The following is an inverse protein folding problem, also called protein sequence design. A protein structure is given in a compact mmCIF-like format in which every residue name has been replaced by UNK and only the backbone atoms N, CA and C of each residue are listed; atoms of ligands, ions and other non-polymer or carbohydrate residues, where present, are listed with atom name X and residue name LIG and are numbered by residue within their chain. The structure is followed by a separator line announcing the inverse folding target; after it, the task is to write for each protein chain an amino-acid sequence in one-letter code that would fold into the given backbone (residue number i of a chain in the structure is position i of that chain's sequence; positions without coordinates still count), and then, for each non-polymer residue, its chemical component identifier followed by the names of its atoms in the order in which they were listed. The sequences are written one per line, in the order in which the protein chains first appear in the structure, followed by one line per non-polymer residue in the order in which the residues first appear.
data_IF_550267253251
#
_entry.id   IF_550267253251
#
_cell.length_a   1.000
_cell.length_b   1.000
_cell.length_c   1.000
_cell.angle_alpha   90.00
_cell.angle_beta   90.00
_cell.angle_gamma   90.00
#
_symmetry.space_group_name_H-M   'P 1'
#
loop_
_entity.id
_entity.type
_entity.pdbx_description
1 polymer ?
#
# COMPACT_ATOMS: atom_id res chain seq x y z
N UNK A 1 1.76 17.92 -13.85
CA UNK A 1 0.92 19.45 -13.30
C UNK A 1 1.43 19.58 -11.79
N UNK A 2 1.73 18.59 -10.43
CA UNK A 2 1.52 19.33 -9.59
C UNK A 2 2.98 19.40 -8.70
N UNK A 3 4.01 19.29 -9.68
CA UNK A 3 5.80 18.84 -9.27
C UNK A 3 5.75 20.28 -8.29
N UNK A 4 6.42 20.22 -7.55
CA UNK A 4 7.06 21.45 -6.83
C UNK A 4 6.14 22.32 -5.88
N UNK A 5 5.13 22.11 -5.77
CA UNK A 5 3.77 22.31 -4.91
C UNK A 5 3.80 22.02 -3.44
N UNK A 6 4.25 22.96 -2.47
CA UNK A 6 4.00 22.88 -0.86
C UNK A 6 2.27 22.40 -0.79
N UNK A 7 1.93 22.14 0.33
CA UNK A 7 0.95 21.78 0.75
C UNK A 7 -0.28 21.26 0.34
N UNK A 8 0.01 20.55 -0.45
CA UNK A 8 -0.89 19.40 -1.17
C UNK A 8 -0.91 17.82 -0.58
N UNK A 9 -2.22 17.11 -0.65
CA UNK A 9 -2.37 16.01 -0.30
C UNK A 9 -3.34 15.42 -1.43
N UNK A 10 -2.82 14.32 -1.61
CA UNK A 10 -4.14 13.43 -2.39
C UNK A 10 -5.08 12.82 -1.60
N UNK A 11 -6.44 13.24 -2.34
CA UNK A 11 -7.41 12.26 -1.51
C UNK A 11 -7.65 10.98 -2.35
N UNK A 12 -7.97 10.28 -1.65
CA UNK A 12 -7.99 8.60 -2.18
C UNK A 12 -9.40 8.28 -1.56
N UNK A 13 -9.98 7.57 -2.58
CA UNK A 13 -11.11 6.86 -2.29
C UNK A 13 -11.55 5.37 -2.29
N UNK A 14 -11.71 4.69 -1.71
CA UNK A 14 -11.58 2.52 -1.64
C UNK A 14 -12.86 2.56 -1.30
N UNK A 15 -13.28 1.63 -3.17
CA UNK A 15 -14.70 1.09 -2.19
C UNK A 15 -14.44 -0.44 -3.07
N UNK A 16 -14.91 -1.28 -2.26
CA UNK A 16 -15.29 -3.11 -3.31
C UNK A 16 -16.44 -3.45 -3.61
N UNK A 17 -17.44 -2.26 -3.14
CA UNK A 17 -18.79 -2.25 -3.41
C UNK A 17 -18.96 -3.03 -4.89
N UNK A 18 -18.70 -2.16 -5.75
CA UNK A 18 -18.39 -2.50 -7.18
C UNK A 18 -17.58 -3.30 -8.06
N UNK A 19 -16.87 -4.28 -7.00
CA UNK A 19 -16.22 -5.71 -7.59
C UNK A 19 -17.28 -6.21 -8.04
N UNK A 20 -16.84 -7.36 -9.19
CA UNK A 20 -17.35 -8.61 -9.59
C UNK A 20 -17.74 -9.54 -8.45
N UNK A 21 -18.49 -10.16 -8.44
CA UNK A 21 -19.00 -11.54 -7.83
C UNK A 21 -17.63 -12.55 -7.84
N UNK A 22 -17.47 -12.28 -6.38
CA UNK A 22 -16.43 -13.19 -5.65
C UNK A 22 -16.64 -13.55 -4.46
N UNK A 23 -14.88 -14.13 -3.90
CA UNK A 23 -15.12 -15.14 -2.79
C UNK A 23 -14.86 -13.54 -1.62
N UNK A 24 -14.76 -14.11 -0.17
CA UNK A 24 -14.29 -13.56 0.72
C UNK A 24 -12.69 -13.37 1.01
N UNK A 25 -12.17 -14.01 0.15
CA UNK A 25 -10.55 -13.98 0.15
C UNK A 25 -10.27 -13.08 -0.55
N UNK A 26 -10.95 -13.26 -1.81
CA UNK A 26 -10.10 -11.86 -2.43
C UNK A 26 -10.57 -10.60 -1.82
N UNK A 27 -11.87 -9.89 -1.06
CA UNK A 27 -11.83 -9.17 -0.50
C UNK A 27 -10.89 -8.87 0.69
N UNK A 28 -10.40 -9.86 1.07
CA UNK A 28 -9.29 -9.48 2.28
C UNK A 28 -7.95 -9.29 1.46
N UNK A 29 -7.55 -10.18 0.73
CA UNK A 29 -6.23 -9.60 -0.04
C UNK A 29 -6.01 -8.52 -0.83
N UNK A 30 -7.20 -8.23 -1.49
CA UNK A 30 -7.38 -6.85 -2.01
C UNK A 30 -7.37 -5.83 -0.81
N UNK A 31 -8.21 -5.91 0.27
CA UNK A 31 -7.98 -5.03 1.39
C UNK A 31 -6.54 -4.70 2.08
N UNK A 32 -5.97 -5.93 2.08
CA UNK A 32 -4.46 -5.72 2.43
C UNK A 32 -3.37 -5.15 1.48
N UNK A 33 -3.63 -5.72 -0.14
CA UNK A 33 -3.23 -4.71 -0.77
C UNK A 33 -2.91 -3.77 -1.12
N UNK A 34 -4.24 -2.80 -0.78
CA UNK A 34 -3.92 -1.50 -0.93
C UNK A 34 -3.34 -0.71 -0.37
N UNK A 35 -2.35 -1.04 0.47
CA UNK A 35 -1.52 -0.24 1.17
C UNK A 35 -0.05 -0.59 0.36
N UNK A 36 0.19 -1.40 -0.86
CA UNK A 36 1.16 -0.98 -1.60
C UNK A 36 0.45 0.05 -3.13
N UNK A 37 -0.74 -0.02 -2.98
CA UNK A 37 -1.50 1.21 -4.37
C UNK A 37 -1.13 2.49 -3.44
N UNK A 38 -1.05 2.58 -2.28
CA UNK A 38 -1.43 4.01 -1.33
C UNK A 38 0.03 3.94 -1.28
N UNK A 39 1.06 3.55 -1.15
CA UNK A 39 2.65 3.74 -1.46
C UNK A 39 2.66 4.08 -2.32
N UNK A 40 2.34 3.91 -3.75
CA UNK A 40 2.56 4.51 -4.88
C UNK A 40 2.15 5.68 -5.05
N UNK A 41 1.02 5.86 -4.43
CA UNK A 41 0.66 7.38 -4.85
C UNK A 41 1.22 7.93 -3.77
N UNK A 42 1.57 7.81 -2.62
CA UNK A 42 2.50 8.85 -1.74
C UNK A 42 3.45 9.53 -2.42
N UNK A 43 4.11 8.10 -3.21
CA UNK A 43 5.77 8.02 -3.37
C UNK A 43 5.77 8.84 -4.98
N UNK A 44 4.48 8.91 -5.76
CA UNK A 44 4.54 9.84 -7.17
C UNK A 44 3.88 10.92 -6.52
N UNK A 45 2.84 11.53 -5.48
CA UNK A 45 2.15 12.88 -5.68
C UNK A 45 2.84 13.33 -4.08
N UNK A 46 3.14 13.10 -3.15
CA UNK A 46 2.84 13.41 -1.66
C UNK A 46 2.07 12.63 -0.51
N UNK A 47 1.80 13.17 0.64
CA UNK A 47 0.89 12.72 1.53
C UNK A 47 -0.52 12.56 0.66
N UNK A 48 -1.05 11.14 1.31
CA UNK A 48 -2.32 10.49 1.21
C UNK A 48 -2.89 10.63 2.42
N UNK A 49 -4.53 11.14 2.48
CA UNK A 49 -5.44 10.65 2.60
C UNK A 49 -6.92 9.94 2.07
N UNK A 50 -6.78 8.96 2.94
CA UNK A 50 -7.98 8.51 2.66
C UNK A 50 -9.18 9.05 2.71
N UNK A 51 -9.93 9.81 1.89
CA UNK A 51 -11.18 10.74 2.38
C UNK A 51 -12.30 10.00 2.38
N UNK A 52 -12.71 8.93 1.77
CA UNK A 52 -13.94 8.26 1.52
C UNK A 52 -13.17 6.45 1.50
N UNK A 53 -13.94 5.54 2.33
CA UNK A 53 -13.75 4.01 2.49
C UNK A 53 -15.19 3.52 3.06
N UNK A 54 -15.40 2.39 3.00
CA UNK A 54 -16.61 1.41 3.67
C UNK A 54 -16.43 0.25 3.80
N UNK A 55 -17.33 -0.73 4.77
CA UNK A 55 -17.60 -2.12 4.50
C UNK A 55 -17.93 -2.63 3.67
N UNK A 56 -18.49 -1.94 2.44
CA UNK A 56 -19.50 -2.58 1.23
C UNK A 56 -18.61 -3.30 0.68
N UNK A 57 -19.19 -4.78 0.38
CA UNK A 57 -18.90 -6.10 -0.45
C UNK A 57 -19.86 -5.97 -1.50
N UNK A 58 -20.77 -5.29 -1.30
CA UNK A 58 -22.05 -5.44 -2.54
C UNK A 58 -22.32 -4.05 -2.86
N UNK A 59 -23.40 -3.50 -3.88
CA UNK A 59 -24.16 -2.62 -3.70
C UNK A 59 -25.31 -2.75 -4.00
N UNK A 60 -25.85 -3.54 -2.93
CA UNK A 60 -27.42 -3.92 -2.51
C UNK A 60 -28.04 -2.16 -1.83
N UNK A 61 -27.56 -1.33 -1.65
CA UNK A 61 -28.07 -0.49 -0.86
C UNK A 61 -28.54 0.64 -1.65
N UNK A 62 -30.10 0.80 -1.53
CA UNK A 62 -31.02 1.21 -2.21
C UNK A 62 -30.44 2.77 -2.46
N UNK A 63 -30.67 2.95 -3.63
CA UNK A 63 -30.11 4.31 -4.62
C UNK A 63 -28.72 4.45 -4.77
N UNK A 64 -27.72 3.59 -4.18
CA UNK A 64 -26.54 3.70 -4.17
C UNK A 64 -25.83 3.87 -5.46
N UNK A 65 -26.03 3.16 -6.67
CA UNK A 65 -25.78 4.04 -7.85
C UNK A 65 -26.55 4.74 -8.76
N UNK A 66 -27.34 5.33 -8.03
CA UNK A 66 -28.60 6.35 -8.76
C UNK A 66 -29.87 6.16 -7.95
N UNK A 67 -30.51 7.68 -8.24
CA UNK A 67 -32.06 7.08 -7.48
C UNK A 67 -32.81 6.27 -8.38
N UNK A 68 -33.46 5.19 -7.84
CA UNK A 68 -34.02 4.01 -8.43
C UNK A 68 -33.73 3.58 -10.02
N UNK A 69 -32.10 4.01 -9.89
CA UNK A 69 -31.29 3.14 -10.81
C UNK A 69 -30.30 2.26 -10.17
N UNK A 70 -30.07 1.22 -11.02
CA UNK A 70 -28.26 0.43 -10.71
C UNK A 70 -27.89 0.64 -12.34
N UNK A 71 -26.70 0.33 -12.14
CA UNK A 71 -25.65 0.28 -13.75
C UNK A 71 -26.34 -0.86 -14.58
N UNK A 72 -26.05 -0.31 -15.89
CA UNK A 72 -25.99 -2.09 -16.14
C UNK A 72 -24.76 -3.23 -15.95
N UNK A 73 -26.09 -4.45 -15.54
CA UNK A 73 -24.65 -5.15 -14.72
C UNK A 73 -25.05 -4.99 -13.64
N UNK A 74 -25.33 -4.67 -13.07
CA UNK A 74 -25.90 -4.27 -11.04
C UNK A 74 -27.48 -4.45 -10.62
N UNK A 75 -27.66 -4.66 -9.26
CA UNK A 75 -26.59 -5.48 -8.16
C UNK A 75 -25.62 -6.37 -9.09
N UNK A 76 -24.48 -6.40 -8.62
CA UNK A 76 -23.72 -7.60 -8.91
C UNK A 76 -23.94 -8.77 -7.89
N UNK A 77 -24.67 -8.90 -7.35
CA UNK A 77 -25.07 -10.17 -5.92
C UNK A 77 -26.86 -9.94 -5.89
N UNK A 78 -27.47 -10.78 -5.56
CA UNK A 78 -28.86 -10.96 -5.13
C UNK A 78 -28.80 -10.05 -4.11
N UNK A 79 -30.20 -8.90 -3.46
CA UNK A 79 -29.93 -8.25 -2.60
C UNK A 79 -30.96 -8.33 -1.07
N UNK A 80 -30.92 -8.31 0.06
CA UNK A 80 -31.89 -8.31 0.90
C UNK A 80 -32.57 -7.43 1.08
N UNK A 81 -33.69 -7.65 1.27
CA UNK A 81 -35.01 -6.46 1.46
C UNK A 81 -35.55 -6.37 2.89
N UNK A 82 -35.46 -5.24 3.49
CA UNK A 82 -36.50 -4.59 4.94
C UNK A 82 -37.14 -4.11 4.56
N UNK A 83 -37.87 -3.93 5.34
CA UNK A 83 -39.33 -2.91 5.75
C UNK A 83 -38.61 -1.27 5.33
N UNK A 84 -39.26 -0.57 4.89
CA UNK A 84 -38.37 0.54 4.44
C UNK A 84 -38.37 1.47 5.38
N UNK A 85 -37.71 2.11 5.53
CA UNK A 85 -37.83 3.49 7.04
C UNK A 85 -38.79 4.14 6.61
N UNK A 86 -39.41 4.62 7.93
CA UNK A 86 -40.51 5.92 7.74
C UNK A 86 -39.80 7.27 7.14
N UNK A 87 -40.21 8.42 6.17
CA UNK A 87 -39.84 9.47 5.64
C UNK A 87 -39.53 10.45 6.89
N UNK A 88 -37.92 10.77 6.68
CA UNK A 88 -37.52 11.54 7.60
C UNK A 88 -38.57 13.10 7.73
N UNK A 89 -38.97 13.20 6.12
CA UNK A 89 -39.91 14.36 6.48
C UNK A 89 -41.02 14.64 6.72
N UNK A 90 -41.62 13.44 6.71
CA UNK A 90 -42.63 12.93 7.30
C UNK A 90 -44.01 12.57 6.51
N UNK A 91 -45.14 12.00 6.66
CA UNK A 91 -45.88 11.21 5.75
C UNK A 91 -46.62 11.40 4.64
N UNK A 92 -47.02 13.23 4.61
CA UNK A 92 -47.08 13.98 3.79
C UNK A 92 -46.22 13.88 2.23
N UNK A 93 -45.21 13.87 2.05
CA UNK A 93 -44.44 13.71 0.97
C UNK A 93 -44.76 12.62 -0.10
N UNK A 94 -45.01 13.58 -1.31
CA UNK A 94 -45.07 12.42 -2.14
C UNK A 94 -44.64 11.28 -2.30
N UNK A 95 -45.37 9.80 -2.61
CA UNK A 95 -45.01 8.79 -2.50
C UNK A 95 -44.38 8.00 -1.08
N UNK A 96 -44.45 8.63 -0.41
CA UNK A 96 -45.05 8.45 1.17
C UNK A 96 -45.84 8.48 1.95
N UNK A 97 -45.89 7.33 2.46
CA UNK A 97 -45.08 5.73 2.70
C UNK A 97 -45.07 5.10 1.69
N UNK A 98 -44.14 4.39 0.95
CA UNK A 98 -43.70 3.57 0.22
C UNK A 98 -45.06 2.30 0.44
N UNK A 99 -45.74 2.20 -1.12
CA UNK A 99 -47.24 1.83 -1.51
C UNK A 99 -46.92 0.12 -0.92
N UNK A 100 -47.33 -0.51 -0.21
CA UNK A 100 -46.98 -2.00 0.42
C UNK A 100 -47.67 -3.02 -0.83
N UNK A 101 -48.76 -2.47 -1.82
CA UNK A 101 -49.85 -2.67 -2.69
C UNK A 101 -48.91 -3.17 -3.60
N UNK A 102 -47.94 -1.88 -4.09
CA UNK A 102 -47.06 -1.87 -5.52
C UNK A 102 -46.29 -2.63 -5.66
N UNK A 103 -45.44 -3.18 -7.03
CA UNK A 103 -44.16 -3.76 -7.10
C UNK A 103 -43.33 -2.57 -7.02
N UNK A 104 -42.22 -2.67 -8.05
CA UNK A 104 -41.33 -1.02 -7.91
C UNK A 104 -42.08 0.17 -8.11
N UNK A 105 -41.33 1.12 -6.86
CA UNK A 105 -42.36 2.40 -7.55
C UNK A 105 -40.90 3.59 -8.38
N UNK A 106 -41.80 4.28 -9.27
CA UNK A 106 -40.78 5.02 -9.97
C UNK A 106 -40.62 6.22 -9.45
N UNK A 107 -39.79 7.11 -10.02
CA UNK A 107 -39.52 7.04 -11.36
C UNK A 107 -38.39 6.25 -11.47
N UNK A 108 -38.24 5.12 -12.74
CA UNK A 108 -37.40 4.21 -13.22
C UNK A 108 -35.63 4.33 -13.70
N UNK A 109 -35.21 4.07 -13.61
CA UNK A 109 -33.97 4.55 -14.13
C UNK A 109 -33.37 3.78 -15.50
N UNK A 110 -32.01 3.87 -15.44
CA UNK A 110 -32.06 3.16 -16.88
C UNK A 110 -31.59 1.84 -17.49
N UNK A 111 -31.42 0.42 -16.17
CA UNK A 111 -30.85 -0.51 -16.43
C UNK A 111 -31.18 -1.53 -15.09
N UNK A 112 -31.43 -0.77 -14.14
CA UNK A 112 -31.43 -1.97 -12.95
C UNK A 112 -32.39 -1.83 -11.82
N UNK A 113 -32.88 -2.93 -11.14
CA UNK A 113 -33.70 -2.54 -9.92
C UNK A 113 -32.70 -1.99 -8.52
N UNK A 114 -33.40 -0.93 -8.47
CA UNK A 114 -32.82 -0.07 -6.97
C UNK A 114 -34.03 0.70 -6.66
N UNK A 115 -34.70 0.21 -6.13
CA UNK A 115 -35.90 0.56 -5.54
C UNK A 115 -36.88 -0.02 -4.57
N UNK A 116 -37.84 0.64 -3.75
CA UNK A 116 -38.99 0.48 -3.05
C UNK A 116 -39.79 -0.64 -3.68
N UNK A 117 -40.12 -2.07 -3.17
CA UNK A 117 -40.93 -2.98 -3.69
C UNK A 117 -42.19 -3.35 -2.35
N UNK A 118 -43.35 -3.89 -2.65
CA UNK A 118 -44.16 -3.96 -1.60
C UNK A 118 -44.00 -3.02 -0.22
N UNK A 119 -43.56 -2.38 -0.48
CA UNK A 119 -42.89 -1.52 1.07
C UNK A 119 -41.62 -1.93 1.61
N UNK A 120 -40.60 -2.47 1.05
CA UNK A 120 -39.72 -3.28 1.29
C UNK A 120 -38.42 -2.85 0.44
N UNK A 121 -37.09 -2.08 1.00
CA UNK A 121 -35.93 -1.30 0.43
C UNK A 121 -34.93 -2.39 0.67
N UNK A 122 -34.03 -2.38 -0.83
CA UNK A 122 -33.14 -3.45 -0.70
C UNK A 122 -31.95 -2.95 0.51
N UNK A 123 -31.11 -3.85 0.75
CA UNK A 123 -30.17 -2.58 1.86
C UNK A 123 -28.86 -3.54 1.61
N UNK A 124 -28.29 -5.03 2.08
CA UNK A 124 -26.65 -5.78 1.68
C UNK A 124 -27.18 -7.34 1.62
N UNK A 125 -26.13 -7.90 1.65
CA UNK A 125 -25.63 -9.18 1.54
C UNK A 125 -25.85 -9.83 2.54
N UNK A 126 -26.20 -10.53 3.48
CA UNK A 126 -25.16 -11.74 4.23
C UNK A 126 -24.24 -12.69 3.95
N UNK A 127 -23.05 -12.84 4.37
CA UNK A 127 -22.18 -14.19 4.04
C UNK A 127 -22.49 -15.03 5.20
N UNK A 128 -22.29 -16.50 4.22
CA UNK A 128 -22.21 -17.66 4.95
C UNK A 128 -21.69 -18.20 5.26
N UNK A 129 -21.32 -19.29 6.30
CA UNK A 129 -20.41 -19.77 6.74
C UNK A 129 -19.53 -20.88 5.97
N UNK A 130 -18.28 -21.20 5.83
CA UNK A 130 -17.51 -21.82 4.92
C UNK A 130 -17.69 -23.48 5.84
N UNK A 131 -17.96 -24.10 5.00
CA UNK A 131 -18.54 -25.43 5.70
C UNK A 131 -17.80 -26.61 4.74
N UNK A 132 -17.79 -28.51 5.28
CA UNK A 132 -17.02 -29.05 4.46
C UNK A 132 -17.23 -29.42 3.37
N UNK A 133 -18.42 -28.73 2.92
CA UNK A 133 -19.05 -29.00 1.25
C UNK A 133 -18.91 -27.65 0.31
N UNK A 134 -19.00 -26.62 1.19
CA UNK A 134 -18.65 -25.25 0.61
C UNK A 134 -17.07 -25.32 0.60
N UNK A 135 -16.36 -26.37 -0.15
CA UNK A 135 -15.02 -26.53 -0.54
C UNK A 135 -14.14 -25.40 -0.21
N UNK A 136 -13.03 -25.01 0.48
CA UNK A 136 -11.96 -23.81 0.49
C UNK A 136 -11.40 -23.32 -0.50
N UNK A 137 -12.55 -22.70 -1.39
CA UNK A 137 -11.88 -21.86 -2.02
C UNK A 137 -12.29 -20.52 -2.36
N UNK A 138 -13.70 -20.03 -1.17
CA UNK A 138 -14.11 -18.89 -1.31
C UNK A 138 -15.12 -19.36 -2.47
N UNK A 139 -15.39 -20.23 -3.37
CA UNK A 139 -16.83 -20.31 -4.05
C UNK A 139 -17.74 -20.57 -3.37
N UNK A 140 -18.33 -19.92 -2.32
CA UNK A 140 -19.43 -19.99 -2.54
C UNK A 140 -20.82 -18.91 -3.24
N UNK A 141 -20.84 -20.19 -3.95
CA UNK A 141 -21.48 -19.42 -5.02
C UNK A 141 -22.91 -18.55 -5.02
N UNK A 142 -22.63 -17.64 -5.41
CA UNK A 142 -23.71 -16.26 -5.26
C UNK A 142 -25.39 -16.55 -6.12
N UNK A 143 -25.62 -17.90 -5.79
CA UNK A 143 -26.73 -18.84 -6.22
C UNK A 143 -27.40 -18.52 -4.91
N UNK A 144 -26.66 -18.91 -3.52
CA UNK A 144 -27.42 -18.90 -2.31
C UNK A 144 -28.14 -17.52 -2.29
N UNK A 145 -29.18 -17.98 -1.67
CA UNK A 145 -30.29 -16.25 -1.00
C UNK A 145 -29.49 -15.26 -0.42
N UNK A 146 -29.89 -14.26 -0.46
CA UNK A 146 -29.29 -12.48 -0.24
C UNK A 146 -29.67 -12.76 1.16
N UNK A 147 -30.12 -13.70 1.91
CA UNK A 147 -30.56 -13.78 3.54
C UNK A 147 -30.15 -15.27 3.85
N UNK A 148 -28.84 -14.88 4.55
CA UNK A 148 -28.43 -16.29 5.16
C UNK A 148 -29.10 -16.98 6.36
N UNK A 149 -29.70 -17.89 6.37
CA UNK A 149 -30.15 -18.88 7.64
C UNK A 149 -29.37 -18.41 9.01
N UNK A 150 -30.08 -17.88 10.14
CA UNK A 150 -29.05 -17.35 11.61
C UNK A 150 -27.75 -18.64 11.83
N UNK A 151 -28.25 -19.95 11.82
CA UNK A 151 -27.33 -20.74 11.71
C UNK A 151 -25.98 -20.93 10.54
N UNK A 152 -26.34 -20.28 9.65
CA UNK A 152 -25.04 -20.31 8.32
C UNK A 152 -24.90 -18.95 8.25
N UNK A 153 -24.90 -17.73 9.43
CA UNK A 153 -25.09 -16.54 8.44
C UNK A 153 -23.56 -16.27 9.38
N UNK A 154 -22.83 -15.83 8.81
CA UNK A 154 -21.38 -15.07 8.82
C UNK A 154 -20.81 -13.73 8.98
N UNK A 155 -21.92 -12.97 8.33
CA UNK A 155 -21.58 -11.25 8.36
C UNK A 155 -20.68 -11.08 9.25
N UNK A 156 -20.88 -10.83 10.22
CA UNK A 156 -20.32 -9.86 11.39
C UNK A 156 -19.20 -10.81 11.53
N UNK A 157 -18.30 -11.77 11.47
CA UNK A 157 -17.30 -12.43 11.49
C UNK A 157 -16.32 -11.89 9.81
N UNK A 158 -16.91 -11.70 9.28
CA UNK A 158 -16.16 -11.53 7.31
C UNK A 158 -16.14 -10.22 7.71
N UNK A 159 -17.14 -9.43 7.96
CA UNK A 159 -16.89 -7.87 8.27
C UNK A 159 -16.23 -7.46 9.47
N UNK A 160 -16.05 -7.76 10.56
CA UNK A 160 -14.69 -7.80 11.42
C UNK A 160 -13.57 -8.05 11.08
N UNK A 161 -13.50 -9.05 9.97
CA UNK A 161 -11.92 -9.11 9.49
C UNK A 161 -11.57 -8.10 8.38
N UNK A 162 -12.50 -8.01 7.69
CA UNK A 162 -12.43 -7.00 6.48
C UNK A 162 -11.80 -5.58 6.97
N UNK A 163 -12.67 -5.44 8.15
CA UNK A 163 -12.47 -4.33 8.95
C UNK A 163 -11.10 -4.19 9.12
N UNK A 164 -10.45 -5.25 10.43
CA UNK A 164 -8.76 -5.44 10.81
C UNK A 164 -7.83 -5.10 9.48
N UNK A 165 -8.46 -5.79 8.24
CA UNK A 165 -7.54 -5.77 7.22
C UNK A 165 -7.73 -4.50 6.03
N UNK A 166 -8.60 -3.85 6.18
CA UNK A 166 -8.74 -2.43 5.51
C UNK A 166 -8.28 -1.90 6.70
N UNK A 167 -7.78 -1.23 7.86
CA UNK A 167 -7.55 -0.80 8.81
C UNK A 167 -5.93 -0.89 8.78
N UNK A 168 -5.41 -2.33 9.35
CA UNK A 168 -4.48 -2.33 8.76
C UNK A 168 -3.40 -1.78 7.71
N UNK A 169 -3.80 -2.11 6.72
CA UNK A 169 -3.53 -1.34 5.34
C UNK A 169 -4.09 0.20 5.11
N UNK A 170 -4.71 1.03 5.44
CA UNK A 170 -5.19 2.21 5.52
C UNK A 170 -4.16 2.68 6.18
N UNK A 171 -4.09 2.83 7.63
CA UNK A 171 -3.28 3.30 8.68
C UNK A 171 -1.88 3.03 8.68
N UNK A 172 -1.51 1.71 7.47
CA UNK A 172 0.41 1.75 7.34
C UNK A 172 0.82 2.85 6.53
N UNK A 173 0.00 3.68 5.67
CA UNK A 173 0.78 4.48 4.95
C UNK A 173 -0.50 6.02 4.73
N UNK A 174 -1.52 6.11 5.19
CA UNK A 174 -2.24 7.03 4.72
C UNK A 174 -1.95 8.28 5.98
N UNK A 175 -2.19 9.37 5.44
CA UNK A 175 -1.99 10.26 6.96
C UNK A 175 -3.29 10.70 7.53
N UNK A 176 -4.35 9.57 7.67
CA UNK A 176 -5.81 9.78 7.93
C UNK A 176 -6.90 8.82 7.29
N UNK A 177 -7.93 8.50 7.63
CA UNK A 177 -9.01 8.00 6.62
C UNK A 177 -10.35 8.15 7.51
N UNK A 178 -11.01 8.70 6.39
CA UNK A 178 -13.02 9.17 7.02
C UNK A 178 -13.97 7.98 6.56
N UNK A 179 -14.36 6.85 7.68
CA UNK A 179 -15.22 5.83 7.03
C UNK A 179 -16.56 6.64 5.86
N UNK A 180 -17.15 6.42 5.04
CA UNK A 180 -18.34 6.96 4.51
C UNK A 180 -19.29 5.59 4.43
N UNK A 181 -20.43 6.26 5.72
CA UNK A 181 -20.32 7.43 6.16
C UNK A 181 -21.03 7.32 7.62
N UNK A 182 -21.41 8.24 8.31
CA UNK A 182 -21.64 8.24 9.70
C UNK A 182 -22.55 7.60 9.60
N UNK A 183 -23.66 7.47 9.82
CA UNK A 183 -25.20 6.99 9.09
C UNK A 183 -25.78 6.64 8.31
N UNK A 184 -27.06 6.14 8.09
CA UNK A 184 -27.61 5.58 6.82
C UNK A 184 -28.95 5.77 7.97
N UNK A 185 -30.21 5.94 7.23
CA UNK A 185 -31.71 5.99 7.41
C UNK A 185 -32.21 4.37 7.38
N UNK A 186 -31.61 3.55 6.26
CA UNK A 186 -32.07 2.05 6.69
C UNK A 186 -30.89 1.35 7.25
N UNK A 187 -31.10 0.40 8.00
CA UNK A 187 -30.20 -0.44 8.66
C UNK A 187 -28.94 -1.23 7.70
N UNK A 188 -28.32 -0.59 7.12
CA UNK A 188 -26.78 -0.50 6.87
C UNK A 188 -25.54 -0.34 7.02
N UNK A 189 -24.66 -1.48 8.03
CA UNK A 189 -23.67 -1.13 8.84
C UNK A 189 -22.54 -1.22 7.76
N UNK A 190 -22.23 -1.73 6.70
CA UNK A 190 -21.36 -1.54 5.69
C UNK A 190 -21.26 -0.16 5.65
N UNK A 191 -22.34 0.67 5.42
CA UNK A 191 -22.32 2.15 4.66
C UNK A 191 -22.51 2.65 6.21
N UNK A 192 -22.28 2.40 7.39
CA UNK A 192 -22.63 3.28 8.30
C UNK A 192 -21.85 2.79 9.78
N UNK A 193 -21.15 3.87 9.72
CA UNK A 193 -20.39 3.47 11.01
C UNK A 193 -20.60 3.72 12.61
N UNK A 194 -21.56 3.86 12.48
CA UNK A 194 -22.30 4.34 13.78
C UNK A 194 -23.14 2.36 14.40
N UNK A 195 -23.57 1.73 13.16
CA UNK A 195 -24.20 0.76 13.22
C UNK A 195 -23.15 -0.53 12.61
N UNK A 196 -21.91 -0.10 12.47
CA UNK A 196 -21.13 -1.24 12.24
C UNK A 196 -20.65 -0.94 14.01
N UNK A 197 -20.31 0.06 14.28
CA UNK A 197 -19.74 -0.21 15.78
C UNK A 197 -20.57 -1.14 16.62
N UNK A 198 -22.13 -0.62 16.57
CA UNK A 198 -22.93 -1.64 17.09
C UNK A 198 -23.31 -2.84 16.88
N UNK A 199 -22.80 -3.59 15.97
CA UNK A 199 -23.05 -4.64 15.21
C UNK A 199 -21.41 -5.55 15.91
N UNK A 200 -20.57 -4.69 16.43
CA UNK A 200 -19.32 -5.15 16.80
C UNK A 200 -17.95 -5.44 15.59
N UNK A 201 -18.43 -4.61 14.41
CA UNK A 201 -17.39 -4.82 13.14
C UNK A 201 -16.67 -3.78 13.30
N UNK A 202 -16.74 -2.96 13.83
CA UNK A 202 -16.00 -1.67 14.43
C UNK A 202 -15.62 -1.44 15.61
N UNK A 203 -14.48 -1.76 16.27
CA UNK A 203 -14.10 -1.93 17.76
C UNK A 203 -14.50 -0.62 18.51
N UNK A 204 -15.08 -0.35 19.51
CA UNK A 204 -14.64 0.68 20.33
C UNK A 204 -13.27 0.96 21.19
N UNK A 205 -12.99 1.57 20.54
CA UNK A 205 -11.31 1.98 21.72
C UNK A 205 -10.77 1.35 22.84
N UNK A 206 -9.76 0.38 22.51
CA UNK A 206 -8.62 -0.20 23.24
C UNK A 206 -8.20 -1.48 22.77
N UNK A 207 -9.37 -2.38 21.81
CA UNK A 207 -8.90 -3.53 21.28
C UNK A 207 -7.84 -3.56 20.13
N UNK A 208 -7.37 -2.58 19.59
CA UNK A 208 -7.24 -1.52 18.65
C UNK A 208 -5.85 -1.96 17.57
N UNK A 209 -4.73 -2.43 18.43
CA UNK A 209 -3.19 -2.42 18.01
C UNK A 209 -2.79 -3.89 17.32
N UNK A 210 -2.68 -4.53 18.37
CA UNK A 210 -2.48 -5.70 17.99
C UNK A 210 -2.83 -6.90 16.78
N UNK A 211 -4.33 -6.95 17.10
CA UNK A 211 -5.09 -7.33 15.83
C UNK A 211 -4.95 -7.00 14.51
N UNK A 212 -4.80 -5.52 14.34
CA UNK A 212 -4.66 -4.90 13.63
C UNK A 212 -3.58 -4.79 12.85
N UNK A 213 -2.36 -5.09 13.44
CA UNK A 213 -1.12 -5.05 13.19
C UNK A 213 -0.50 -6.03 12.32
N UNK A 214 -1.04 -6.95 12.73
CA UNK A 214 -1.11 -8.76 11.73
C UNK A 214 -2.04 -9.03 11.37
N UNK A 215 -3.05 -8.29 10.47
CA UNK A 215 -4.24 -8.45 9.92
C UNK A 215 -3.73 -9.38 8.71
N UNK A 216 -3.06 -8.66 8.30
CA UNK A 216 -2.91 -8.92 6.61
C UNK A 216 -1.71 -9.81 6.88
N UNK A 217 -0.83 -10.97 8.00
CA UNK A 217 0.71 -11.33 7.86
C UNK A 217 0.03 -12.76 6.53
N UNK A 218 -1.06 -13.29 6.67
CA UNK A 218 -1.47 -14.39 6.21
C UNK A 218 -1.04 -13.65 3.71
N UNK A 219 -1.63 -12.89 3.81
CA UNK A 219 -1.58 -12.44 2.60
C UNK A 219 -0.22 -11.77 2.14
N UNK A 220 0.44 -11.06 3.12
CA UNK A 220 1.84 -10.45 2.67
C UNK A 220 2.82 -11.35 2.61
N UNK A 221 2.79 -12.67 3.48
CA UNK A 221 3.23 -13.81 3.86
C UNK A 221 3.50 -14.87 2.18
N UNK A 222 2.29 -14.45 1.33
CA UNK A 222 2.11 -15.35 -0.01
C UNK A 222 1.57 -16.54 0.36
N UNK A 223 0.81 -17.23 1.62
CA UNK A 223 -0.02 -18.53 2.50
C UNK A 223 -1.15 -18.70 1.44
N UNK A 224 -1.77 -17.47 0.02
CA UNK A 224 -2.79 -18.36 -0.83
C UNK A 224 -2.27 -18.19 -2.28
N UNK A 225 -3.19 -18.97 -2.60
CA UNK A 225 -2.27 -19.51 -4.37
C UNK A 225 -3.02 -18.54 -5.06
N UNK A 226 -2.65 -18.42 -6.19
CA UNK A 226 -3.57 -17.90 -7.06
C UNK A 226 -4.05 -19.01 -8.33
N UNK A 227 -4.95 -19.45 -8.15
CA UNK A 227 -5.45 -20.40 -9.26
C UNK A 227 -6.73 -19.99 -10.18
N UNK A 228 -6.58 -20.79 -11.74
CA UNK A 228 -7.54 -20.72 -12.80
C UNK A 228 -8.76 -21.48 -12.37
N UNK A 229 -9.74 -20.86 -12.39
CA UNK A 229 -11.41 -20.89 -12.28
C UNK A 229 -11.66 -22.47 -13.44
N UNK A 230 -12.15 -23.49 -12.80
CA UNK A 230 -12.72 -24.47 -13.68
C UNK A 230 -13.23 -24.19 -15.35
N UNK A 231 -14.40 -22.91 -15.09
CA UNK A 231 -15.23 -22.15 -16.17
C UNK A 231 -14.07 -21.28 -16.88
N UNK A 232 -13.21 -20.88 -16.69
CA UNK A 232 -12.58 -19.91 -17.13
C UNK A 232 -12.29 -20.23 -19.34
N UNK A 233 -12.68 -19.38 -19.80
CA UNK A 233 -12.86 -19.75 -20.96
C UNK A 233 -11.13 -19.31 -21.39
N UNK A 234 -10.96 -20.17 -22.71
CA UNK A 234 -9.59 -20.26 -23.27
C UNK A 234 -9.27 -18.18 -23.77
N UNK A 235 -10.08 -17.98 -24.30
CA UNK A 235 -10.27 -16.39 -24.78
C UNK A 235 -9.37 -16.10 -23.38
N UNK A 236 -9.92 -15.29 -22.26
CA UNK A 236 -9.94 -14.80 -21.40
C UNK A 236 -8.32 -15.54 -20.44
N UNK A 237 -8.17 -16.32 -20.51
CA UNK A 237 -6.82 -17.57 -20.06
C UNK A 237 -6.01 -16.59 -20.95
N UNK A 238 -5.65 -16.77 -22.10
CA UNK A 238 -4.81 -16.46 -23.12
C UNK A 238 -4.54 -14.51 -22.99
N UNK A 239 -5.74 -13.56 -22.70
CA UNK A 239 -5.50 -12.40 -22.66
C UNK A 239 -4.93 -12.24 -21.21
N UNK A 240 -4.77 -12.73 -20.36
CA UNK A 240 -4.19 -13.03 -19.11
C UNK A 240 -2.72 -13.17 -19.01
N UNK A 241 -2.69 -14.43 -19.75
CA UNK A 241 -1.15 -14.70 -20.32
C UNK A 241 -0.41 -13.62 -21.13
N UNK A 242 -1.13 -12.97 -21.82
CA UNK A 242 -0.83 -12.04 -22.65
C UNK A 242 -0.41 -10.64 -21.89
N UNK A 243 -1.15 -10.30 -20.92
CA UNK A 243 -0.84 -9.38 -20.32
C UNK A 243 0.20 -9.40 -19.23
N UNK A 244 0.62 -10.72 -18.67
CA UNK A 244 1.74 -11.18 -17.83
C UNK A 244 2.71 -11.07 -18.95
N UNK A 245 2.96 -11.43 -19.84
CA UNK A 245 4.08 -11.37 -21.11
C UNK A 245 4.32 -9.70 -21.24
N UNK A 246 3.34 -8.99 -21.40
CA UNK A 246 3.54 -7.51 -21.47
C UNK A 246 4.00 -6.80 -20.42
N UNK A 247 3.80 -7.33 -19.10
CA UNK A 247 4.29 -6.46 -18.32
C UNK A 247 6.00 -7.14 -18.00
N UNK A 248 5.86 -8.30 -17.70
CA UNK A 248 7.39 -8.59 -17.53
C UNK A 248 8.00 -7.89 -18.88
N UNK A 249 7.82 -8.04 -20.20
CA UNK A 249 8.68 -7.66 -21.05
C UNK A 249 8.69 -5.66 -20.97
N UNK A 250 7.84 -5.09 -20.77
CA UNK A 250 7.99 -3.69 -20.32
C UNK A 250 9.17 -2.68 -20.35
N UNK A 251 9.82 -3.50 -19.72
CA UNK A 251 11.15 -2.72 -19.38
C UNK A 251 12.40 -3.47 -20.18
N UNK A 252 12.06 -4.23 -21.02
CA UNK A 252 13.27 -4.99 -21.74
C UNK A 252 13.32 -4.40 -22.94
N UNK A 253 14.94 -4.80 -23.52
CA UNK A 253 15.40 -4.21 -24.59
C UNK A 253 14.50 -4.91 -25.61
N UNK A 254 14.23 -4.04 -27.07
CA UNK A 254 13.45 -4.93 -28.06
C UNK A 254 13.64 -6.17 -28.28
N UNK A 255 14.96 -6.27 -28.40
CA UNK A 255 16.26 -7.34 -29.07
C UNK A 255 15.67 -8.69 -27.68
N UNK A 256 14.75 -8.60 -27.01
CA UNK A 256 14.87 -9.50 -25.60
C UNK A 256 13.51 -9.69 -25.48
N UNK A 257 12.21 -8.90 -25.99
CA UNK A 257 11.16 -9.23 -26.25
C UNK A 257 10.98 -10.17 -26.65
N UNK A 258 10.24 -11.68 -25.99
CA UNK A 258 10.13 -13.15 -26.61
C UNK A 258 8.06 -12.42 -26.98
N UNK A 259 7.44 -12.28 -28.37
CA UNK A 259 6.08 -12.95 -28.88
C UNK A 259 5.94 -13.82 -28.39
N UNK A 260 5.19 -14.59 -27.41
CA UNK A 260 4.48 -15.52 -27.29
C UNK A 260 3.13 -15.74 -28.39
N UNK A 261 2.76 -16.65 -29.44
CA UNK A 261 1.56 -16.34 -29.63
C UNK A 261 1.01 -18.24 -29.04
N UNK A 262 -0.04 -17.67 -28.50
CA UNK A 262 -1.58 -18.27 -28.14
C UNK A 262 -2.52 -19.01 -28.97
N UNK A 263 -2.70 -20.31 -29.07
CA UNK A 263 -3.35 -21.01 -29.75
C UNK A 263 -4.88 -21.00 -28.99
N UNK A 264 -6.20 -20.43 -29.68
CA UNK A 264 -7.30 -20.34 -28.75
C UNK A 264 -7.70 -21.67 -28.76
N UNK A 265 -7.38 -22.65 -29.67
CA UNK A 265 -8.06 -24.33 -30.09
C UNK A 265 -7.45 -25.41 -29.55
N UNK A 266 -5.78 -24.71 -28.67
CA UNK A 266 -5.62 -25.47 -28.16
C UNK A 266 -6.74 -26.54 -26.68
N UNK A 267 -6.46 -28.00 -26.92
CA UNK A 267 -7.56 -28.33 -26.00
C UNK A 267 -7.03 -28.37 -24.75
N UNK A 268 -5.64 -28.73 -24.39
CA UNK A 268 -4.49 -28.54 -23.59
C UNK A 268 -3.81 -26.94 -23.06
N UNK A 269 -4.90 -25.87 -23.52
CA UNK A 269 -4.20 -24.67 -23.13
C UNK A 269 -3.68 -24.11 -21.93
N UNK A 270 -4.42 -24.95 -20.62
CA UNK A 270 -3.61 -25.00 -19.55
C UNK A 270 -2.26 -25.30 -19.12
N UNK A 271 -2.08 -26.32 -19.43
CA UNK A 271 -1.13 -27.29 -19.35
C UNK A 271 0.62 -27.07 -20.39
N UNK A 272 -0.49 -26.78 -22.14
CA UNK A 272 0.72 -26.36 -22.60
C UNK A 272 1.40 -25.09 -22.38
N UNK A 273 0.41 -24.60 -21.78
CA UNK A 273 1.38 -22.61 -20.85
C UNK A 273 1.43 -23.03 -19.80
N UNK A 274 1.59 -23.73 -19.14
CA UNK A 274 1.78 -23.61 -17.78
C UNK A 274 0.67 -22.33 -17.00
N UNK A 275 -0.76 -22.10 -17.67
CA UNK A 275 -1.25 -21.06 -16.99
C UNK A 275 -1.11 -20.86 -15.88
N UNK A 276 -2.16 -21.58 -15.11
CA UNK A 276 -1.93 -21.72 -13.68
C UNK A 276 -0.57 -21.51 -12.54
N UNK A 277 0.52 -22.05 -12.98
CA UNK A 277 1.64 -21.45 -12.94
C UNK A 277 2.22 -19.79 -12.43
N UNK A 278 1.73 -19.58 -13.97
CA UNK A 278 2.36 -18.05 -14.65
C UNK A 278 1.66 -17.24 -14.00
N UNK A 279 0.20 -17.60 -13.79
CA UNK A 279 -0.48 -16.90 -13.00
C UNK A 279 -0.19 -16.66 -11.45
N UNK A 280 -0.60 -17.55 -11.04
CA UNK A 280 0.10 -17.78 -9.47
C UNK A 280 1.52 -17.06 -8.88
N UNK A 281 2.85 -16.78 -10.02
CA UNK A 281 4.02 -16.55 -9.84
C UNK A 281 3.70 -15.19 -10.42
N UNK A 282 3.06 -14.78 -10.70
CA UNK A 282 2.83 -13.28 -11.49
C UNK A 282 1.99 -12.69 -10.14
N UNK A 283 1.21 -13.56 -9.48
CA UNK A 283 0.46 -12.97 -8.30
C UNK A 283 1.10 -12.35 -7.69
N UNK A 284 2.13 -13.90 -7.53
CA UNK A 284 3.35 -13.51 -6.29
C UNK A 284 3.73 -12.35 -6.02
N UNK A 285 4.86 -12.54 -7.32
CA UNK A 285 5.68 -11.61 -7.42
C UNK A 285 5.08 -9.77 -6.83
N UNK A 286 3.74 -9.51 -7.10
CA UNK A 286 3.36 -8.21 -7.68
C UNK A 286 2.37 -7.74 -6.64
N UNK A 287 1.86 -9.00 -5.59
CA UNK A 287 0.59 -8.75 -4.56
C UNK A 287 1.29 -7.82 -3.77
N UNK A 288 2.10 -7.66 -2.75
CA UNK A 288 2.57 -6.51 -1.99
C UNK A 288 2.47 -5.17 -2.80
N UNK A 289 2.45 -4.85 -4.08
CA UNK A 289 2.06 -3.49 -4.82
C UNK A 289 0.83 -3.60 -5.09
N UNK A 290 -0.28 -4.68 -4.85
CA UNK A 290 -1.46 -4.73 -4.23
C UNK A 290 -2.45 -5.29 -5.73
N UNK A 291 -1.45 -6.34 -6.91
CA UNK A 291 -2.04 -7.18 -7.60
C UNK A 291 -2.96 -7.99 -6.96
N UNK A 292 -4.11 -7.91 -8.27
CA UNK A 292 -5.27 -8.98 -7.44
C UNK A 292 -5.02 -10.26 -8.28
N UNK A 293 -5.78 -11.64 -7.24
CA UNK A 293 -5.92 -12.63 -7.79
C UNK A 293 -7.50 -12.47 -8.87
N UNK A 294 -7.48 -12.25 -10.02
CA UNK A 294 -8.80 -11.75 -10.38
C UNK A 294 -8.72 -12.30 -11.90
N UNK A 295 -7.55 -11.16 -12.50
CA UNK A 295 -7.21 -11.69 -14.10
C UNK A 295 -8.48 -11.61 -15.13
N UNK A 296 -9.48 -10.06 -14.76
CA UNK A 296 -10.91 -10.51 -15.42
C UNK A 296 -11.92 -11.40 -15.04
N UNK A 297 -11.61 -11.94 -13.81
CA UNK A 297 -12.60 -13.26 -13.16
C UNK A 297 -12.27 -14.43 -13.39
N UNK A 298 -11.24 -14.74 -14.01
CA UNK A 298 -11.16 -15.83 -14.44
C UNK A 298 -10.10 -16.59 -13.29
N UNK A 299 -9.21 -16.05 -12.48
CA UNK A 299 -9.07 -16.75 -11.75
C UNK A 299 -9.96 -16.07 -9.64
N UNK A 300 -9.05 -17.01 -8.68
CA UNK A 300 -9.61 -16.71 -7.47
C UNK A 300 -8.48 -17.62 -6.71
N UNK A 301 -8.27 -17.17 -5.78
CA UNK A 301 -7.56 -17.62 -4.16
C UNK A 301 -7.97 -18.67 -3.93
N UNK A 302 -7.00 -19.80 -3.57
CA UNK A 302 -7.36 -20.34 -2.33
C UNK A 302 -6.22 -20.55 -1.42
N UNK A 303 -6.30 -20.66 0.19
CA UNK A 303 -5.71 -20.87 1.28
C UNK A 303 -4.94 -22.27 0.94
N UNK A 304 -3.83 -22.14 0.99
CA UNK A 304 -2.59 -23.10 1.11
C UNK A 304 -3.11 -23.63 2.68
N UNK A 305 -2.84 -25.06 2.76
CA UNK A 305 -2.79 -25.61 4.77
C UNK A 305 -1.34 -25.78 4.70
N UNK A 306 -0.64 -24.55 5.11
CA UNK A 306 0.45 -24.06 5.64
C UNK A 306 0.65 -23.59 6.92
N UNK A 307 1.21 -24.40 7.54
CA UNK A 307 1.58 -23.66 9.37
C UNK A 307 2.05 -22.40 9.13
N UNK A 308 1.23 -21.28 10.17
CA UNK A 308 1.55 -20.11 9.95
C UNK A 308 1.95 -20.03 11.70
N UNK A 309 2.94 -19.62 11.75
CA UNK A 309 3.57 -18.96 13.19
C UNK A 309 3.39 -17.16 13.05
N UNK A 310 2.82 -16.91 13.83
CA UNK A 310 2.69 -15.43 13.91
C UNK A 310 4.19 -14.30 14.33
N UNK A 311 5.25 -14.74 14.62
CA UNK A 311 6.48 -14.32 15.14
C UNK A 311 7.30 -14.32 13.53
N UNK A 312 6.25 -14.95 12.43
CA UNK A 312 7.47 -14.52 11.47
C UNK A 312 6.44 -13.63 10.33
N UNK A 313 5.42 -12.58 11.13
CA UNK A 313 5.17 -11.64 10.25
C UNK A 313 6.21 -10.62 10.03
N UNK A 314 6.35 -10.28 9.11
CA UNK A 314 7.43 -9.06 9.19
C UNK A 314 7.14 -7.80 9.69
N UNK A 315 7.16 -6.98 10.98
CA UNK A 315 7.07 -6.30 11.45
C UNK A 315 6.83 -4.83 10.36
N UNK A 316 7.39 -4.88 9.06
CA UNK A 316 6.80 -4.19 8.01
C UNK A 316 7.08 -4.62 6.71
N UNK A 317 6.98 -4.68 5.76
CA UNK A 317 6.80 -5.33 4.47
C UNK A 317 8.13 -5.37 4.02
N UNK A 318 8.92 -5.93 3.70
CA UNK A 318 10.17 -6.06 3.10
C UNK A 318 10.30 -5.28 1.75
N UNK A 319 10.73 -4.38 1.71
CA UNK A 319 10.83 -3.53 0.47
C UNK A 319 9.83 -1.58 0.60
N UNK A 320 9.33 -1.55 2.04
CA UNK A 320 8.61 -0.41 2.69
C UNK A 320 8.97 0.71 3.31
N UNK A 321 10.81 0.66 3.20
CA UNK A 321 10.93 2.36 4.20
C UNK A 321 10.70 3.49 3.34
N UNK A 322 10.84 4.46 3.79
CA UNK A 322 11.06 5.80 2.94
C UNK A 322 11.95 5.50 2.21
N UNK A 323 11.84 5.74 0.92
CA UNK A 323 13.19 5.92 0.25
C UNK A 323 14.42 6.73 0.28
N UNK A 324 14.36 6.53 1.75
CA UNK A 324 15.98 7.01 2.71
C UNK A 324 17.03 5.95 1.53
N UNK A 325 18.10 6.89 1.60
CA UNK A 325 19.39 6.37 1.22
C UNK A 325 19.83 4.84 2.10
N UNK A 326 20.07 3.75 1.46
CA UNK A 326 19.98 2.06 1.65
C UNK A 326 21.25 2.80 2.62
N UNK A 327 21.20 1.65 3.39
CA UNK A 327 22.66 1.42 4.35
C UNK A 327 23.76 1.96 4.43
N UNK A 328 24.09 1.61 3.18
CA UNK A 328 25.33 1.49 2.17
C UNK A 328 25.62 2.96 1.78
N UNK A 329 24.89 3.18 1.43
CA UNK A 329 24.51 5.07 0.95
C UNK A 329 24.60 5.84 1.85
N UNK A 330 23.75 5.44 3.54
CA UNK A 330 23.88 6.08 4.40
C UNK A 330 25.51 6.24 4.95
N UNK A 331 25.56 5.05 5.03
CA UNK A 331 27.77 5.39 5.47
C UNK A 331 27.93 5.88 4.95
N UNK A 332 27.87 6.12 3.05
CA UNK A 332 29.07 6.88 2.38
C UNK A 332 29.07 8.38 2.42
N UNK A 333 27.30 8.73 3.10
CA UNK A 333 27.03 9.98 3.26
C UNK A 333 27.73 10.49 4.28
N UNK A 334 27.53 9.73 5.46
CA UNK A 334 27.95 10.34 6.91
C UNK A 334 29.82 10.14 6.68
N UNK A 335 30.46 8.87 6.18
CA UNK A 335 31.73 9.10 5.89
C UNK A 335 32.46 10.14 4.87
N UNK A 336 31.97 10.67 3.94
CA UNK A 336 32.07 12.10 3.20
C UNK A 336 31.84 13.22 3.78
N UNK A 337 30.44 13.41 4.80
CA UNK A 337 30.19 14.25 5.48
C UNK A 337 31.56 14.81 6.60
N UNK A 338 31.43 13.43 7.27
CA UNK A 338 32.98 13.43 8.47
C UNK A 338 33.78 13.88 7.53
N UNK A 339 34.40 13.48 6.63
CA UNK A 339 35.74 13.65 6.01
C UNK A 339 36.07 15.28 5.38
N UNK A 340 34.98 15.91 4.49
CA UNK A 340 34.68 17.37 4.35
C UNK A 340 34.68 18.05 5.53
N UNK A 341 33.74 17.50 6.73
CA UNK A 341 33.94 18.54 8.15
C UNK A 341 35.39 18.37 8.74
N UNK A 342 36.06 17.23 8.92
CA UNK A 342 37.73 17.20 9.38
C UNK A 342 38.31 17.87 8.49
N UNK A 343 38.02 18.12 6.69
CA UNK A 343 39.08 18.91 5.89
C UNK A 343 39.10 20.47 6.11
N UNK A 344 37.46 20.96 6.26
CA UNK A 344 37.23 21.96 6.69
C UNK A 344 37.81 22.97 8.39
N UNK A 345 37.36 21.88 8.95
CA UNK A 345 38.02 22.03 10.54
C UNK A 345 39.38 22.02 10.78
N UNK A 346 40.23 21.12 9.92
CA UNK A 346 41.64 21.10 9.99
C UNK A 346 42.20 22.52 8.86
N UNK A 347 41.85 22.66 7.76
CA UNK A 347 41.77 24.01 7.61
C UNK A 347 41.52 25.37 8.09
N UNK A 348 40.79 25.32 9.09
CA UNK A 348 40.48 26.08 9.83
C UNK A 348 41.55 26.25 10.99
N UNK A 349 41.72 24.93 11.48
CA UNK A 349 42.43 25.45 12.23
C UNK A 349 44.03 25.34 11.93
N UNK A 350 44.57 25.42 11.06
CA UNK A 350 45.74 25.86 10.46
C UNK A 350 45.54 27.50 9.68
N UNK A 351 44.83 27.95 9.83
CA UNK A 351 44.62 29.35 9.71
C UNK A 351 44.87 30.54 11.08
N UNK A 352 43.74 29.93 12.22
CA UNK A 352 43.50 30.48 13.23
C UNK A 352 44.04 29.86 14.05
N UNK A 353 45.10 29.27 14.46
CA UNK A 353 45.84 28.37 15.27
C UNK A 353 46.94 28.51 15.19
N UNK A 354 48.09 29.80 15.40
CA UNK A 354 49.54 29.61 15.06
C UNK A 354 50.36 28.49 15.40
N UNK A 355 49.83 27.99 16.62
CA UNK A 355 50.51 26.71 17.61
C UNK A 355 49.96 25.46 16.84
N UNK A 356 49.17 25.41 16.43
CA UNK A 356 48.53 23.56 15.45
C UNK A 356 48.97 24.09 14.18
N UNK A 357 49.41 24.70 13.36
CA UNK A 357 49.67 25.47 12.37
C UNK A 357 51.60 24.50 12.52
N UNK A 358 52.18 25.27 13.37
CA UNK A 358 53.66 25.17 13.42
C UNK A 358 54.05 23.92 14.11
N UNK A 359 53.09 23.02 15.16
CA UNK A 359 53.06 21.88 14.94
C UNK A 359 52.75 21.00 13.89
N UNK A 360 51.41 20.86 12.92
CA UNK A 360 51.67 20.17 12.03
C UNK A 360 52.48 20.07 10.81
N UNK A 361 53.27 21.14 10.60
CA UNK A 361 54.34 21.62 9.72
C UNK A 361 55.67 20.38 10.44
N UNK A 362 55.47 20.96 11.49
CA UNK A 362 56.81 19.94 12.16
C UNK A 362 56.53 18.59 11.90
N UNK A 363 55.73 17.82 11.59
CA UNK A 363 55.39 16.39 11.46
C UNK A 363 55.92 16.25 10.13
N UNK A 364 57.04 14.27 10.59
CA UNK A 364 57.07 14.08 9.40
C UNK A 364 56.66 13.87 7.81
N UNK A 365 54.85 13.69 8.39
CA UNK A 365 54.18 13.39 7.52
C UNK A 365 53.67 15.23 6.75
N UNK A 366 53.82 15.82 7.00
CA UNK A 366 53.51 17.08 6.18
C UNK A 366 54.60 17.64 5.44
N UNK A 367 55.86 17.02 5.76
CA UNK A 367 57.12 17.57 4.96
C UNK A 367 56.89 17.92 3.34
N UNK A 368 56.51 16.90 2.84
CA UNK A 368 56.46 17.05 1.43
C UNK A 368 55.36 18.34 1.21
N UNK A 369 53.93 18.63 1.73
CA UNK A 369 53.20 19.43 1.64
C UNK A 369 53.76 20.78 1.22
N UNK A 370 54.12 21.10 2.50
CA UNK A 370 54.88 22.52 3.53
C UNK A 370 56.07 22.89 1.69
N UNK A 371 56.07 21.73 1.48
CA UNK A 371 57.49 21.93 0.24
C UNK A 371 57.02 21.88 -1.11
N UNK A 372 55.66 22.08 -1.17
CA UNK A 372 54.88 22.24 -2.33
C UNK A 372 54.88 23.75 -2.99
N UNK A 373 55.03 23.82 -4.47
CA UNK A 373 54.79 25.15 -4.87
C UNK A 373 53.42 25.86 -5.26
N UNK A 374 52.09 24.63 -4.93
CA UNK A 374 51.43 25.08 -5.97
C UNK A 374 50.65 26.34 -4.75
N UNK A 375 50.36 27.17 -5.48
CA UNK A 375 50.00 28.61 -4.76
C UNK A 375 48.44 28.35 -4.18
N UNK A 376 47.57 27.73 -4.86
CA UNK A 376 46.24 26.83 -3.99
C UNK A 376 46.48 26.40 -2.80
N UNK A 377 47.64 25.22 -2.88
CA UNK A 377 47.91 24.99 -1.26
C UNK A 377 47.96 25.32 -0.54
N UNK A 378 48.81 26.47 -0.70
CA UNK A 378 49.49 27.54 0.26
C UNK A 378 48.75 28.78 0.90
N UNK A 379 47.73 29.07 -0.49
CA UNK A 379 46.41 29.99 0.29
C UNK A 379 45.94 29.29 1.00
N UNK A 380 45.15 28.24 0.41
CA UNK A 380 44.30 27.11 1.65
C UNK A 380 44.87 27.02 2.98
N UNK A 381 46.51 26.38 2.97
CA UNK A 381 46.76 26.28 4.43
C UNK A 381 47.48 27.26 5.20
N UNK A 382 47.53 28.54 4.79
CA UNK A 382 48.10 29.67 5.42
C UNK A 382 49.64 29.56 5.37
N UNK A 383 50.17 28.85 4.65
CA UNK A 383 51.61 28.52 4.26
C UNK A 383 52.35 29.77 4.01
N UNK A 384 53.77 30.65 4.26
CA UNK A 384 54.06 31.57 3.96
C UNK A 384 54.65 31.48 2.32
N UNK A 385 55.12 31.83 1.55
CA UNK A 385 55.26 32.05 0.28
C UNK A 385 56.92 31.58 0.60
N UNK A 386 57.58 30.87 -0.66
CA UNK A 386 58.88 30.89 -0.61
C UNK A 386 59.02 31.78 -1.61
N UNK A 387 59.66 32.43 -1.92
CA UNK A 387 60.64 33.45 -2.28
C UNK A 387 61.73 33.38 -2.64
N UNK A 388 62.12 32.02 -2.00
CA UNK A 388 64.28 32.01 -1.95
C UNK A 388 64.23 30.44 -1.45
N UNK A 389 65.52 29.71 -1.63
CA UNK A 389 65.76 28.20 -1.42
C UNK A 389 66.27 28.49 0.01
N UNK A 390 66.76 29.60 0.33
CA UNK A 390 67.75 30.08 1.50
C UNK A 390 66.46 30.11 2.64
N UNK A 391 65.15 30.82 2.58
CA UNK A 391 64.40 31.19 3.34
C UNK A 391 63.34 29.74 3.99
N UNK A 392 63.40 29.01 2.85
CA UNK A 392 62.98 27.76 3.68
C UNK A 392 63.58 26.89 4.30
N UNK A 393 64.67 26.83 4.31
CA UNK A 393 66.18 26.22 5.41
C UNK A 393 66.50 27.13 6.55
N UNK A 394 66.05 28.31 6.80
CA UNK A 394 65.83 29.34 7.34
C UNK A 394 64.63 28.89 8.59
N UNK A 395 63.39 28.94 7.99
CA UNK A 395 62.11 28.53 8.37
C UNK A 395 62.03 26.88 9.43
N UNK A 396 63.15 26.08 8.74
CA UNK A 396 62.88 24.76 8.91
C UNK A 396 64.39 24.83 10.21
N UNK A 397 65.20 25.87 10.37
CA UNK A 397 66.00 26.29 11.47
C UNK A 397 65.46 26.00 12.67
N UNK A 398 64.51 27.23 12.68
CA UNK A 398 63.93 27.96 14.05
C UNK A 398 62.76 27.15 14.47
N UNK A 399 62.04 26.09 13.95
CA UNK A 399 61.33 24.72 14.15
C UNK A 399 61.92 23.62 14.90
N UNK A 400 63.37 23.09 14.72
CA UNK A 400 64.21 22.41 15.42
C UNK A 400 65.15 23.38 16.43
N UNK A 401 64.86 24.28 16.83
CA UNK A 401 65.65 25.16 17.79
C UNK A 401 64.91 25.31 19.08
N UNK A 402 63.36 24.79 19.24
CA UNK A 402 62.96 25.37 20.51
C UNK A 402 62.71 24.07 21.39
N UNK A 403 63.74 23.76 22.38
CA UNK A 403 63.57 22.61 23.20
C UNK A 403 63.10 22.65 24.40
N UNK A 404 61.90 22.58 24.88
CA UNK A 404 60.66 22.86 25.78
C UNK A 404 61.47 22.93 27.39
N UNK A 405 61.85 24.08 27.58
CA UNK A 405 62.00 24.66 29.16
C UNK A 405 61.02 24.61 29.81
N UNK A 406 60.42 23.38 30.73
CA UNK A 406 60.30 22.81 32.10
C UNK A 406 60.72 24.02 32.77
N UNK A 407 59.95 24.59 33.64
CA UNK A 407 59.68 25.29 34.74
C UNK A 407 58.19 25.77 35.13
N UNK A 408 57.56 25.44 35.67
CA UNK A 408 58.06 24.33 37.21
C UNK A 408 56.84 24.34 38.01
N UNK A 409 57.10 23.79 39.11
CA UNK A 409 56.02 23.19 39.92
C UNK A 409 54.94 23.97 40.47
N UNK A 410 53.50 23.57 40.48
CA UNK A 410 53.12 24.05 41.47
C UNK A 410 52.26 22.86 42.72
N UNK A 411 52.82 23.34 44.34
CA UNK A 411 52.06 22.67 45.60
C UNK A 411 50.44 23.28 45.68
#
# INVERSE_FOLDING_TARGET
FMAGCPDRAMDAHIYQAWDKETSRLKFYNEACGMKGKLAAIEDAFGPVVLGEWSLATDNCAMWLNGFNDNLPGYPTFPCKYVECSAPYMGLEQPGTPVDTTKGLQGPFGTAGLSGPIYGFCPIERDWYKEGPHTMETGQGKIKESAEAPPELRDTDNVMKNLYRKKMHSLTTVSHGHYFWNFRTDLQEPAWSYLLAMERGWIPRKSEQFVDIEHACAKEDLGLFVCTLKEEASAKNIIGALQYIDYVNNKDLPPEDVIEVAYDVNDPNLIESTGANQRIDDFFQAHRLEGATCDFGGIALLVEENKTFYPSMAPTMPPGYGPSGPSPVEMLVIVLVAVICGFLVGFVVAMRCSPGFNQHVRGTKWFKPITKSNSKILRSSLALPALETQGELDALMKDVNGMEYQNTGTFS
#
